data_IF_974842606889
#
_entry.id   IF_974842606889
#
_cell.length_a   1.000
_cell.length_b   1.000
_cell.length_c   1.000
_cell.angle_alpha   90.00
_cell.angle_beta   90.00
_cell.angle_gamma   90.00
#
_symmetry.space_group_name_H-M   'P 1'
#
loop_
_entity.id
_entity.type
_entity.pdbx_description
1 polymer ?
#
# COMPACT_ATOMS: atom_id res chain seq x y z
N UNK A 1 0.11 5.23 2.37
CA UNK A 1 -0.22 4.35 2.35
C UNK A 1 0.05 3.74 0.75
N UNK A 2 0.22 2.77 0.32
CA UNK A 2 0.84 2.10 -1.23
C UNK A 2 -0.96 1.22 -1.64
N UNK A 3 -1.37 1.01 -2.66
CA UNK A 3 -1.94 0.25 -3.14
C UNK A 3 -1.34 -0.87 -4.02
N UNK A 4 -1.95 -1.87 -4.53
CA UNK A 4 -1.13 -2.78 -5.76
C UNK A 4 -1.22 -2.23 -7.07
N UNK A 5 -1.84 -1.12 -7.27
CA UNK A 5 -1.20 -0.57 -8.97
C UNK A 5 -0.10 0.16 -9.01
N UNK A 6 0.18 0.54 -7.92
CA UNK A 6 1.56 1.29 -7.51
C UNK A 6 2.63 -0.03 -7.76
N UNK A 7 2.52 -0.42 -7.09
CA UNK A 7 3.80 -1.95 -7.14
C UNK A 7 3.34 -2.81 -8.56
N UNK A 8 2.48 -2.63 -9.02
CA UNK A 8 2.56 -3.66 -10.44
C UNK A 8 2.91 -2.40 -11.60
N UNK A 9 3.05 -1.16 -11.60
CA UNK A 9 3.58 -0.32 -12.29
C UNK A 9 4.67 -0.20 -12.16
N UNK A 10 5.40 -0.09 -10.88
CA UNK A 10 6.53 0.22 -10.29
C UNK A 10 7.19 -0.93 -9.23
N UNK A 11 7.67 -2.40 -9.29
CA UNK A 11 7.65 -2.91 -8.47
C UNK A 11 9.00 -2.69 -7.35
N UNK A 12 9.32 -1.54 -7.52
CA UNK A 12 10.70 -0.79 -6.26
C UNK A 12 10.04 -0.06 -5.87
N UNK A 13 8.51 0.61 -5.75
CA UNK A 13 7.98 2.43 -5.62
C UNK A 13 7.84 2.07 -4.26
N UNK A 14 7.74 0.80 -3.34
CA UNK A 14 7.55 0.82 -1.53
C UNK A 14 9.01 1.33 -1.34
N UNK A 15 10.11 1.74 -2.04
CA UNK A 15 11.69 1.91 -1.32
C UNK A 15 11.76 3.47 -2.01
N UNK A 16 10.99 3.94 -2.61
CA UNK A 16 10.67 5.18 -3.49
C UNK A 16 10.34 6.48 -2.54
N UNK A 17 9.95 6.25 -1.63
CA UNK A 17 9.41 7.50 -0.49
C UNK A 17 10.32 7.99 0.23
N UNK A 18 11.61 7.73 0.25
CA UNK A 18 12.81 8.42 0.75
C UNK A 18 12.42 8.88 2.01
N UNK A 19 12.35 9.72 2.82
CA UNK A 19 12.16 10.02 3.95
C UNK A 19 10.65 9.10 4.84
N UNK A 20 9.78 8.61 4.47
CA UNK A 20 8.48 8.17 4.58
C UNK A 20 8.35 7.19 5.20
N UNK A 21 7.54 6.97 5.72
CA UNK A 21 6.96 5.35 6.27
C UNK A 21 5.58 4.96 5.32
N UNK A 22 6.52 3.81 4.20
CA UNK A 22 5.71 3.31 3.28
C UNK A 22 4.95 2.25 4.72
N UNK A 23 3.43 2.56 4.23
CA UNK A 23 2.32 1.40 4.71
C UNK A 23 1.74 0.54 3.60
N UNK A 24 1.85 -0.59 3.41
CA UNK A 24 1.31 -1.55 2.89
C UNK A 24 0.50 -2.51 3.23
N UNK A 25 -1.09 -2.43 3.02
CA UNK A 25 -1.98 -2.99 3.68
C UNK A 25 -1.86 -4.58 3.00
N UNK A 26 -1.70 -5.25 3.51
CA UNK A 26 -2.21 -7.43 3.70
C UNK A 26 -2.61 -7.55 2.51
N UNK A 27 -4.12 -6.68 2.05
CA UNK A 27 -4.84 -7.41 1.24
C UNK A 27 -3.99 -6.82 0.00
N UNK A 28 -2.41 -6.08 -0.20
CA UNK A 28 -2.17 -5.90 -1.28
C UNK A 28 -1.05 -6.99 -1.95
N UNK A 29 -0.73 -7.73 -0.61
CA UNK A 29 0.27 -8.85 -0.67
C UNK A 29 -0.87 -9.93 -1.38
N UNK A 30 -2.20 -10.20 -1.17
CA UNK A 30 -2.76 -10.96 -1.63
C UNK A 30 -3.43 -10.50 -3.05
N UNK A 31 -3.45 -9.60 -3.27
CA UNK A 31 -3.57 -8.81 -5.29
C UNK A 31 -2.11 -9.25 -5.64
N UNK A 32 -1.51 -9.25 -5.22
CA UNK A 32 0.15 -9.43 -6.32
C UNK A 32 -0.08 -10.92 -6.01
N UNK A 33 -0.27 -11.68 -5.32
CA UNK A 33 -0.26 -13.33 -5.06
C UNK A 33 -1.11 -13.61 -6.55
N UNK A 34 -2.38 -13.08 -6.38
CA UNK A 34 -3.63 -13.21 -7.81
C UNK A 34 -2.89 -12.99 -8.52
N UNK A 35 -2.28 -11.95 -8.71
CA UNK A 35 -1.70 -11.18 -10.22
C UNK A 35 -0.27 -11.93 -10.77
N UNK A 36 0.38 -12.74 -9.99
CA UNK A 36 1.47 -13.61 -10.17
C UNK A 36 1.39 -14.23 -11.36
N UNK A 37 0.27 -14.59 -11.97
CA UNK A 37 0.55 -15.51 -13.46
C UNK A 37 -0.55 -14.59 -14.24
N UNK A 38 -0.62 -13.68 -14.26
CA UNK A 38 -1.12 -12.35 -15.07
C UNK A 38 -0.14 -12.47 -16.32
N UNK A 39 -1.01 -12.33 -17.71
CA UNK A 39 -0.03 -12.21 -19.00
C UNK A 39 0.45 -11.17 -18.56
N UNK A 40 0.11 -10.09 -18.59
CA UNK A 40 0.90 -9.00 -18.48
C UNK A 40 1.72 -7.72 -17.10
N UNK A 41 0.84 -9.06 -16.47
CA UNK A 41 1.17 -7.99 -14.59
C UNK A 41 2.13 -8.66 -13.80
N UNK A 42 2.05 -10.06 -14.71
CA UNK A 42 2.51 -11.22 -13.49
C UNK A 42 4.32 -11.22 -13.37
N UNK A 43 4.89 -10.45 -14.56
CA UNK A 43 6.21 -10.08 -14.13
C UNK A 43 6.59 -9.03 -13.22
N UNK A 44 5.76 -8.12 -13.13
CA UNK A 44 5.55 -6.62 -12.04
C UNK A 44 5.31 -7.37 -10.55
N UNK A 45 4.80 -8.45 -10.59
CA UNK A 45 3.93 -8.81 -9.16
C UNK A 45 5.16 -9.56 -8.72
N UNK A 46 5.25 -10.42 -9.35
CA UNK A 46 6.34 -10.91 -9.08
C UNK A 46 7.37 -10.89 -8.77
N UNK A 47 8.18 -9.63 -9.11
CA UNK A 47 9.35 -8.50 -8.93
C UNK A 47 8.73 -7.72 -7.18
N UNK A 48 7.64 -7.34 -7.47
CA UNK A 48 7.20 -6.91 -6.22
C UNK A 48 7.11 -7.65 -4.91
N UNK A 49 7.13 -9.12 -4.92
CA UNK A 49 6.67 -9.83 -4.10
C UNK A 49 8.44 -10.66 -3.94
N UNK A 50 9.24 -10.64 -4.80
CA UNK A 50 10.63 -10.86 -4.84
C UNK A 50 11.05 -9.70 -3.62
N UNK A 51 10.91 -8.49 -3.83
CA UNK A 51 11.59 -7.53 -3.34
C UNK A 51 10.70 -7.75 -1.53
N UNK A 52 9.39 -7.77 -1.33
CA UNK A 52 9.20 -7.90 0.13
C UNK A 52 9.76 -9.28 0.19
N UNK A 53 9.85 -10.51 -0.07
CA UNK A 53 10.92 -11.74 0.28
C UNK A 53 12.48 -11.48 0.59
N UNK A 54 13.06 -10.31 0.11
CA UNK A 54 14.44 -10.25 0.09
C UNK A 54 14.44 -9.26 1.31
N UNK A 55 13.50 -8.43 1.75
CA UNK A 55 12.96 -7.76 2.57
C UNK A 55 12.79 -8.39 4.07
N UNK A 56 11.89 -9.40 3.66
CA UNK A 56 11.48 -10.15 5.05
C UNK A 56 12.91 -11.69 5.37
N UNK A 57 13.35 -11.86 4.45
CA UNK A 57 14.67 -12.58 4.51
C UNK A 57 15.77 -11.65 5.66
N UNK A 58 16.02 -10.43 5.35
CA UNK A 58 16.80 -9.63 5.42
C UNK A 58 16.64 -9.17 7.67
N UNK A 59 15.34 -8.94 7.40
CA UNK A 59 14.54 -8.66 8.60
C UNK A 59 13.80 -9.07 9.34
N UNK A 60 13.55 -10.59 9.15
CA UNK A 60 13.08 -11.28 9.64
C UNK A 60 11.28 -11.51 9.89
N UNK A 61 10.93 -10.28 9.97
CA UNK A 61 9.35 -10.09 9.56
C UNK A 61 8.96 -8.75 8.90
N UNK A 62 8.00 -8.06 8.86
CA UNK A 62 7.69 -6.88 7.74
C UNK A 62 6.13 -6.25 8.34
N UNK A 63 5.84 -6.53 9.65
CA UNK A 63 4.82 -6.42 10.39
C UNK A 63 5.11 -5.24 11.69
N UNK A 64 6.42 -4.85 11.58
CA UNK A 64 7.14 -3.81 12.16
C UNK A 64 8.00 -2.80 11.17
N UNK A 65 7.87 -1.75 11.35
CA UNK A 65 8.66 -0.69 10.82
C UNK A 65 9.95 -1.78 10.51
N UNK A 66 10.65 -1.52 8.83
CA UNK A 66 11.72 -2.14 8.60
C UNK A 66 12.38 -0.46 7.86
N UNK A 67 14.05 -0.13 7.77
CA UNK A 67 14.65 0.70 7.63
C UNK A 67 14.42 0.72 5.83
N UNK A 68 14.49 1.48 5.37
CA UNK A 68 14.71 1.91 4.10
C UNK A 68 15.71 3.07 3.29
N UNK A 69 16.17 2.38 2.78
CA UNK A 69 17.47 3.74 1.87
C UNK A 69 18.52 4.45 3.59
N UNK A 70 18.73 5.77 3.11
CA UNK A 70 19.02 6.05 3.91
C UNK A 70 18.45 7.77 4.94
N UNK A 71 17.76 8.03 3.73
CA UNK A 71 16.81 9.44 4.20
C UNK A 71 15.81 8.69 5.25
N UNK A 72 15.89 7.78 6.00
CA UNK A 72 14.81 7.79 7.46
C UNK A 72 13.51 6.94 7.00
N UNK A 73 13.33 6.67 5.79
CA UNK A 73 12.33 6.09 5.62
C UNK A 73 12.07 4.73 6.21
N UNK A 74 10.81 4.18 6.22
CA UNK A 74 10.20 2.76 6.89
C UNK A 74 9.28 2.37 5.56
N UNK A 75 9.56 1.01 5.80
CA UNK A 75 8.27 -0.13 5.76
C UNK A 75 7.37 -1.04 6.63
N UNK A 76 6.68 -1.01 6.41
CA UNK A 76 5.20 -1.85 7.31
C UNK A 76 4.44 -2.55 6.20
N UNK A 77 4.24 -4.11 6.01
CA UNK A 77 3.22 -4.79 6.05
C UNK A 77 2.13 -4.81 6.85
N UNK A 78 1.06 -4.23 6.88
CA UNK A 78 -0.12 -3.49 8.03
C UNK A 78 -0.45 -4.63 8.04
N UNK A 79 -1.70 -5.07 9.17
CA UNK A 79 -2.08 -6.08 9.24
C UNK A 79 -3.72 -5.87 10.11
N UNK A 80 -3.58 -5.03 11.53
CA UNK A 80 -4.45 -4.50 12.18
C UNK A 80 -5.51 -3.48 12.12
N UNK A 81 -4.89 -2.67 11.06
CA UNK A 81 -5.66 -1.15 10.84
C UNK A 81 -6.75 -1.33 9.92
N UNK A 82 -7.25 -2.91 9.67
CA UNK A 82 -8.55 -2.96 8.59
C UNK A 82 -9.90 -3.02 9.71
N UNK A 83 -10.12 -2.39 10.53
CA UNK A 83 -11.69 -1.80 10.98
C UNK A 83 -12.43 -0.91 9.82
N UNK A 84 -13.31 -1.76 9.35
CA UNK A 84 -13.96 -1.27 8.48
C UNK A 84 -15.15 0.19 9.34
N UNK A 85 -15.88 0.21 10.62
CA UNK A 85 -16.02 0.74 11.19
C UNK A 85 -16.10 2.31 10.82
N UNK A 86 -14.64 2.59 10.68
CA UNK A 86 -14.05 4.24 10.57
C UNK A 86 -14.45 4.36 8.87
N UNK A 87 -14.58 3.93 8.19
CA UNK A 87 -15.59 4.19 6.88
C UNK A 87 -16.79 4.58 6.81
N UNK A 88 -17.75 5.49 5.84
CA UNK A 88 -18.63 5.69 5.86
C UNK A 88 -19.49 4.24 5.13
N UNK A 89 -20.96 3.98 5.78
CA UNK A 89 -21.62 2.65 5.51
C UNK A 89 -21.32 2.28 3.63
N UNK A 90 -21.73 3.42 2.83
CA UNK A 90 -21.49 3.32 1.87
C UNK A 90 -20.02 2.05 0.92
N UNK A 91 -18.88 2.11 1.99
CA UNK A 91 -17.81 2.10 1.65
C UNK A 91 -17.52 0.88 2.52
N UNK A 92 -18.51 0.22 3.48
CA UNK A 92 -17.46 -1.06 4.28
C UNK A 92 -18.18 -2.17 3.21
N UNK A 93 -17.48 -2.89 2.05
CA UNK A 93 -18.20 -3.82 1.32
C UNK A 93 -17.28 -4.78 1.63
N UNK A 94 -16.24 -4.39 2.10
CA UNK A 94 -15.19 -5.47 2.28
C UNK A 94 -14.57 -6.23 1.38
N UNK A 95 -14.34 -5.27 0.25
CA UNK A 95 -13.31 -5.44 -1.26
C UNK A 95 -12.20 -4.96 -0.61
N UNK A 96 -11.30 -4.88 -1.80
CA UNK A 96 -9.90 -4.69 -1.43
C UNK A 96 -9.38 -3.32 -1.22
N UNK A 97 -10.37 -2.29 -2.04
CA UNK A 97 -10.11 -0.99 -1.89
C UNK A 97 -10.73 -0.34 -0.42
N UNK A 98 -11.57 -1.38 -0.10
CA UNK A 98 -12.20 -0.49 1.02
C UNK A 98 -11.53 -0.95 2.49
N UNK A 99 -10.26 -2.22 1.98
CA UNK A 99 -9.64 -2.70 3.39
C UNK A 99 -8.08 -1.50 3.21
N UNK A 100 -7.76 -1.27 1.86
CA UNK A 100 -6.82 0.24 1.57
C UNK A 100 -7.22 1.42 2.50
N UNK A 101 -8.27 1.19 2.07
CA UNK A 101 -9.10 2.63 2.67
C UNK A 101 -9.00 3.09 4.11
N UNK A 102 -9.43 1.50 4.56
CA UNK A 102 -9.87 1.37 6.12
C UNK A 102 -8.39 1.38 6.68
N UNK A 103 -7.61 1.28 6.35
CA UNK A 103 -5.75 1.35 6.77
C UNK A 103 -5.55 2.37 6.90
N UNK A 104 -5.84 3.47 5.97
CA UNK A 104 -4.94 4.87 5.84
C UNK A 104 -6.21 5.66 6.77
N UNK A 105 -7.58 5.31 7.03
CA UNK A 105 -8.50 5.63 7.85
C UNK A 105 -7.81 5.77 9.65
N UNK A 106 -7.39 4.64 9.58
CA UNK A 106 -7.13 4.21 11.00
C UNK A 106 -5.65 4.96 11.51
N UNK A 107 -4.92 5.44 10.20
CA UNK A 107 -4.04 5.77 10.98
C UNK A 107 -4.16 7.43 10.68
N UNK A 108 -5.09 7.79 10.08
CA UNK A 108 -5.37 9.58 10.31
C UNK A 108 -6.03 9.91 11.27
N UNK A 109 -6.60 8.46 11.98
CA UNK A 109 -7.67 8.58 13.00
C UNK A 109 -6.56 8.90 14.82
N UNK A 110 -5.25 8.35 13.99
CA UNK A 110 -4.33 8.26 15.18
C UNK A 110 -3.54 9.44 15.31
N UNK A 111 -3.36 10.00 14.04
CA UNK A 111 -2.96 11.42 14.14
C UNK A 111 -1.40 11.60 13.36
N UNK A 112 -1.62 10.48 12.13
CA UNK A 112 -1.17 10.52 11.38
C UNK A 112 -1.13 11.20 10.02
N UNK A 113 -0.23 11.80 9.46
CA UNK A 113 -0.64 12.71 7.91
C UNK A 113 -0.53 11.43 7.63
N UNK A 114 -1.78 11.43 6.92
CA UNK A 114 -1.87 10.44 5.46
C UNK A 114 -2.10 10.30 4.18
N UNK A 115 -1.54 9.79 3.10
CA UNK A 115 -1.88 10.32 1.72
C UNK A 115 -1.49 8.75 1.36
N UNK A 116 -2.82 8.64 0.82
CA UNK A 116 -3.15 7.52 -0.23
C UNK A 116 -2.74 7.37 -1.30
N UNK A 117 -1.13 6.30 -1.69
CA UNK A 117 -0.79 6.49 -3.57
C UNK A 117 -1.36 5.70 -4.06
N UNK A 118 -1.88 5.92 -5.47
CA UNK A 118 -2.37 4.69 -6.28
C UNK A 118 -2.37 5.30 -7.42
N UNK A 119 -2.07 4.66 -8.71
CA UNK A 119 -2.68 4.86 -10.25
C UNK A 119 -4.07 4.88 -10.68
N UNK A 120 -4.76 4.08 -9.64
CA UNK A 120 -6.11 3.90 -10.30
C UNK A 120 -7.03 5.05 -9.45
N UNK A 121 -7.70 5.55 -10.58
CA UNK A 121 -8.32 6.69 -10.54
C UNK A 121 -9.45 6.69 -9.52
N UNK A 122 -10.47 5.87 -9.97
CA UNK A 122 -11.58 5.19 -8.81
C UNK A 122 -11.44 5.16 -7.48
N UNK A 123 -10.27 4.31 -7.10
CA UNK A 123 -9.40 4.15 -5.71
C UNK A 123 -9.34 5.57 -5.05
N UNK A 124 -8.25 6.64 -5.67
CA UNK A 124 -8.05 8.51 -5.57
C UNK A 124 -9.52 8.63 -4.96
N UNK A 125 -10.86 9.07 -6.08
CA UNK A 125 -11.71 9.39 -6.05
C UNK A 125 -12.46 9.05 -4.91
N UNK A 126 -12.24 7.31 -3.96
CA UNK A 126 -13.30 6.87 -2.70
C UNK A 126 -12.72 7.88 -1.66
N UNK A 127 -11.13 7.73 -2.02
CA UNK A 127 -10.27 8.17 -0.71
C UNK A 127 -10.24 9.67 -0.58
N UNK A 128 -10.38 10.65 -1.48
CA UNK A 128 -11.07 11.90 -0.99
C UNK A 128 -12.18 12.06 -0.65
N UNK A 129 -13.14 11.42 -1.17
CA UNK A 129 -14.61 11.31 -0.68
C UNK A 129 -14.91 10.53 0.55
N UNK A 130 -14.22 9.60 1.17
CA UNK A 130 -13.71 9.50 2.67
C UNK A 130 -13.32 10.78 3.53
N UNK A 131 -12.40 11.93 2.84
CA UNK A 131 -11.57 12.48 3.26
C UNK A 131 -10.51 12.63 3.44
N UNK A 132 -9.39 11.24 2.43
CA UNK A 132 -7.90 11.22 2.78
C UNK A 132 -7.54 12.11 1.57
N UNK A 133 -6.28 12.27 2.03
CA UNK A 133 -5.39 12.77 0.66
C UNK A 133 -4.90 11.57 0.06
N UNK A 134 -5.11 11.86 -1.19
CA UNK A 134 -4.96 11.06 -2.38
C UNK A 134 -4.03 11.41 -3.60
N UNK A 135 -3.09 11.00 -4.30
CA UNK A 135 -2.07 11.20 -5.02
C UNK A 135 -1.29 10.25 -5.73
N UNK A 136 -1.39 10.55 -7.15
CA UNK A 136 -1.02 9.90 -8.44
C UNK A 136 0.07 9.49 -7.88
N UNK A 137 0.64 8.14 -8.29
CA UNK A 137 1.94 7.39 -8.06
C UNK A 137 2.95 7.45 -9.47
N UNK A 138 3.51 8.80 -9.41
CA UNK A 138 4.42 9.47 -10.82
C UNK A 138 6.03 8.68 -10.30
N UNK A 139 6.76 7.68 -11.07
CA UNK A 139 7.64 7.53 -11.22
C UNK A 139 8.40 8.04 -12.38
N UNK A 140 9.27 9.08 -11.82
CA UNK A 140 10.01 9.82 -12.90
C UNK A 140 11.33 8.95 -13.29
N UNK A 141 11.35 8.81 -14.28
CA UNK A 141 12.18 7.80 -15.83
C UNK A 141 13.57 8.51 -15.99
#
# INVERSE_FOLDING_TARGET
>A
VLDTSVLLADPGAMARFDEHEVVLPIVVVTELEAKRHHPELGYFARQALRLLDDFRVRYGRLDAPIPLGDLGGTLRVELNHSDPGVLPAGYRLGDNDSRILAVARNLQAEGYDVTVVSKDLPLRIKASSVGLLAEEYRAEL
#
